data_IF_665667334493
#
_entry.id   IF_665667334493
#
_cell.length_a   1.000
_cell.length_b   1.000
_cell.length_c   1.000
_cell.angle_alpha   90.00
_cell.angle_beta   90.00
_cell.angle_gamma   90.00
#
_symmetry.space_group_name_H-M   'P 1'
#
loop_
_entity.id
_entity.type
_entity.pdbx_description
1 polymer ?
#
# COMPACT_ATOMS: atom_id res chain seq x y z
N UNK A 1 -10.23 3.64 -9.91
CA UNK A 1 -9.52 3.03 -10.25
C UNK A 1 -8.12 3.33 -11.38
N UNK A 2 -6.91 2.77 -11.28
CA UNK A 2 -6.49 3.53 -12.49
C UNK A 2 -6.01 2.45 -13.47
N UNK A 3 -6.13 2.68 -14.64
CA UNK A 3 -5.52 1.38 -15.81
C UNK A 3 -4.25 1.31 -15.68
N UNK A 4 -3.39 0.48 -15.88
CA UNK A 4 -1.86 0.07 -16.30
C UNK A 4 -1.36 0.77 -16.99
N UNK A 5 -1.83 1.15 -18.21
CA UNK A 5 -1.69 2.20 -18.82
C UNK A 5 -1.40 3.59 -18.26
N UNK A 6 -2.04 3.62 -17.60
CA UNK A 6 -2.05 5.58 -16.94
C UNK A 6 -1.33 5.22 -15.67
N UNK A 7 -0.98 4.22 -14.95
CA UNK A 7 -0.21 3.98 -13.71
C UNK A 7 1.29 3.54 -14.34
N UNK A 8 1.29 3.52 -15.18
CA UNK A 8 2.90 3.24 -16.21
C UNK A 8 3.46 4.53 -16.16
N UNK A 9 2.41 5.57 -16.45
CA UNK A 9 2.61 7.04 -17.56
C UNK A 9 2.95 7.38 -16.18
N UNK A 10 1.95 7.54 -15.02
CA UNK A 10 2.42 8.51 -13.65
C UNK A 10 3.21 8.36 -12.88
N UNK A 11 3.99 6.67 -12.78
CA UNK A 11 5.14 6.42 -12.38
C UNK A 11 6.37 6.39 -12.75
N UNK A 12 6.16 6.31 -14.15
CA UNK A 12 7.48 6.46 -14.84
C UNK A 12 8.44 5.05 -14.54
N UNK A 13 8.03 4.23 -14.39
CA UNK A 13 8.76 2.64 -14.16
C UNK A 13 8.23 1.95 -15.47
N UNK A 14 8.92 1.24 -15.91
CA UNK A 14 8.88 0.09 -17.10
C UNK A 14 7.69 -1.08 -16.58
N UNK A 15 6.98 -1.94 -17.68
CA UNK A 15 5.77 -2.40 -17.35
C UNK A 15 6.58 -3.76 -16.84
N UNK A 16 8.08 -4.32 -17.37
CA UNK A 16 8.64 -5.58 -16.46
C UNK A 16 8.92 -5.24 -15.48
N UNK A 17 9.40 -3.87 -14.79
CA UNK A 17 9.48 -3.90 -13.54
C UNK A 17 8.67 -3.57 -12.55
N UNK A 18 7.08 -3.44 -13.06
CA UNK A 18 5.50 -3.19 -12.56
C UNK A 18 5.29 -4.82 -12.12
N UNK A 19 5.63 -5.13 -12.88
CA UNK A 19 5.24 -6.85 -13.09
C UNK A 19 6.37 -7.53 -12.05
N UNK A 20 7.64 -7.41 -11.82
CA UNK A 20 8.74 -7.82 -10.86
C UNK A 20 7.97 -7.29 -9.40
N UNK A 21 7.37 -6.37 -9.19
CA UNK A 21 7.11 -5.72 -7.93
C UNK A 21 5.75 -6.43 -7.54
N UNK A 22 4.75 -6.77 -8.58
CA UNK A 22 3.50 -7.60 -7.98
C UNK A 22 4.08 -8.67 -7.55
N UNK A 23 4.72 -9.62 -8.64
CA UNK A 23 5.53 -10.76 -8.20
C UNK A 23 6.09 -11.01 -6.80
N UNK A 24 6.67 -10.11 -6.20
CA UNK A 24 7.47 -9.69 -5.20
C UNK A 24 6.12 -9.50 -3.71
N UNK A 25 5.33 -8.82 -3.66
CA UNK A 25 3.90 -8.84 -3.46
C UNK A 25 4.00 -7.34 -2.84
N UNK A 26 5.12 -6.83 -3.45
CA UNK A 26 5.48 -4.99 -3.08
C UNK A 26 3.53 -4.41 -3.50
N UNK A 27 3.15 -4.73 -4.37
CA UNK A 27 2.27 -3.59 -5.15
C UNK A 27 1.24 -5.08 -4.95
N UNK A 28 0.07 -4.87 -4.60
CA UNK A 28 -0.93 -6.15 -4.66
C UNK A 28 -2.48 -5.39 -5.05
N UNK A 29 -2.73 -5.14 -6.55
CA UNK A 29 -3.43 -4.42 -7.16
C UNK A 29 -4.61 -4.95 -7.02
N UNK A 30 -6.03 -3.96 -6.60
CA UNK A 30 -6.97 -4.72 -5.96
C UNK A 30 -7.98 -5.26 -7.00
N UNK A 31 -7.82 -5.22 -8.52
CA UNK A 31 -8.42 -5.78 -9.94
C UNK A 31 -7.68 -6.20 -10.62
N UNK A 32 -7.31 -7.69 -11.04
CA UNK A 32 -6.41 -8.54 -12.05
C UNK A 32 -7.49 -8.77 -13.18
N UNK A 33 -8.76 -8.95 -12.51
CA UNK A 33 -10.07 -9.77 -14.01
C UNK A 33 -10.71 -8.65 -13.69
N UNK A 34 -11.24 -8.36 -15.21
CA UNK A 34 -10.94 -8.44 -16.67
C UNK A 34 -9.38 -7.84 -16.84
N UNK A 35 -9.45 -6.97 -16.11
CA UNK A 35 -7.82 -6.42 -16.52
C UNK A 35 -7.35 -5.03 -15.58
N UNK A 36 -6.04 -5.36 -15.50
CA UNK A 36 -5.36 -4.75 -13.79
C UNK A 36 -5.38 -3.29 -13.59
N UNK A 37 -6.04 -3.54 -12.76
CA UNK A 37 -6.45 -2.13 -12.15
C UNK A 37 -5.87 -1.45 -11.28
N UNK A 38 -5.63 -0.88 -10.62
CA UNK A 38 -4.91 -0.17 -9.44
C UNK A 38 -5.23 1.05 -8.56
N UNK A 39 -5.27 1.15 -7.34
CA UNK A 39 -5.87 1.99 -6.41
C UNK A 39 -4.99 3.20 -6.34
N UNK A 40 -5.82 4.44 -5.97
CA UNK A 40 -4.23 5.51 -5.54
C UNK A 40 -3.50 5.09 -4.76
N UNK A 41 -3.52 4.00 -3.74
CA UNK A 41 -2.63 3.83 -2.32
C UNK A 41 -1.67 2.95 -3.12
N UNK A 42 -1.53 2.10 -3.99
CA UNK A 42 -0.89 1.53 -5.16
C UNK A 42 0.18 2.59 -6.06
N UNK A 43 -0.53 4.10 -6.24
CA UNK A 43 0.49 4.90 -7.19
C UNK A 43 1.46 5.51 -6.15
N UNK A 44 1.28 5.43 -4.90
CA UNK A 44 1.80 6.44 -3.59
C UNK A 44 3.12 5.34 -3.57
N UNK A 45 2.79 3.84 -3.46
CA UNK A 45 3.16 3.02 -2.48
C UNK A 45 4.68 2.69 -3.92
N UNK A 46 4.10 2.74 -5.36
CA UNK A 46 5.15 2.72 -6.29
C UNK A 46 6.15 3.73 -6.13
N UNK A 47 6.12 4.97 -6.58
CA UNK A 47 6.31 5.78 -6.08
C UNK A 47 7.75 5.78 -5.19
N UNK A 48 7.24 5.55 -3.81
CA UNK A 48 7.75 5.12 -2.79
C UNK A 48 8.70 4.04 -3.54
N UNK A 49 8.80 2.74 -3.63
CA UNK A 49 9.49 2.56 -3.98
C UNK A 49 10.46 2.41 -4.89
N UNK A 50 10.24 3.47 -5.90
CA UNK A 50 10.98 4.10 -7.24
C UNK A 50 12.14 4.94 -6.17
N UNK A 51 11.86 5.35 -5.54
CA UNK A 51 12.22 6.79 -4.60
C UNK A 51 13.64 5.98 -3.73
N UNK A 52 13.18 5.04 -3.01
CA UNK A 52 13.94 4.38 -2.36
C UNK A 52 15.26 3.16 -3.46
N UNK A 53 14.84 3.17 -3.86
CA UNK A 53 15.73 2.41 -4.86
C UNK A 53 16.66 3.52 -6.05
N UNK A 54 16.08 4.00 -6.45
CA UNK A 54 16.95 5.17 -7.52
C UNK A 54 17.20 6.04 -6.57
N UNK A 55 16.99 6.91 -5.28
CA UNK A 55 17.50 8.13 -5.03
C UNK A 55 18.03 7.48 -3.52
N UNK A 56 18.15 6.57 -3.00
CA UNK A 56 18.61 6.44 -1.99
C UNK A 56 19.58 4.82 -1.85
N UNK A 57 19.16 4.18 -3.25
CA UNK A 57 20.11 3.00 -3.42
C UNK A 57 19.61 1.86 -2.45
N UNK A 58 18.80 1.77 -2.13
CA UNK A 58 18.50 0.90 -0.88
C UNK A 58 18.31 -0.42 -1.89
N UNK A 59 18.43 -1.97 -1.49
CA UNK A 59 18.08 -3.15 -2.29
C UNK A 59 17.05 -3.75 -1.85
N UNK A 60 16.72 -4.81 -2.59
CA UNK A 60 15.33 -5.40 -2.77
C UNK A 60 14.65 -6.00 -1.25
N UNK A 61 16.21 -6.21 -0.46
CA UNK A 61 15.62 -7.10 1.12
C UNK A 61 15.19 -5.45 1.82
N UNK A 62 16.06 -4.77 1.63
CA UNK A 62 15.93 -3.29 2.12
C UNK A 62 14.00 -2.73 1.91
N UNK A 63 14.20 -2.62 0.62
CA UNK A 63 13.02 -2.31 0.22
C UNK A 63 11.88 -3.30 1.12
N UNK A 64 11.95 -4.28 0.90
CA UNK A 64 10.43 -5.50 1.74
C UNK A 64 10.89 -5.22 3.05
N UNK A 65 11.77 -4.69 3.53
CA UNK A 65 11.72 -4.26 5.32
C UNK A 65 10.83 -3.07 5.21
N UNK A 66 11.33 -1.77 4.51
CA UNK A 66 10.86 -0.82 4.88
C UNK A 66 9.27 -1.00 4.66
N UNK A 67 8.94 -1.47 3.63
CA UNK A 67 7.11 -2.10 3.59
C UNK A 67 6.58 -2.93 4.09
N UNK A 68 7.13 -3.52 4.57
CA UNK A 68 6.49 -4.31 5.77
C UNK A 68 6.24 -3.85 6.94
N UNK A 69 7.28 -2.74 7.51
CA UNK A 69 7.37 -1.77 8.54
C UNK A 69 5.73 -0.86 8.37
N UNK A 70 5.92 -0.12 6.99
CA UNK A 70 5.07 0.97 6.51
C UNK A 70 3.52 -0.21 6.63
N UNK A 71 3.47 -0.98 6.15
CA UNK A 71 2.42 -1.99 6.65
C UNK A 71 1.68 -2.19 7.93
N UNK A 72 2.56 -2.23 8.34
CA UNK A 72 2.38 -2.60 10.24
C UNK A 72 1.71 -1.35 10.44
N UNK A 73 2.67 0.07 10.29
CA UNK A 73 1.98 1.36 10.78
C UNK A 73 0.85 1.59 10.37
N UNK A 74 -0.24 1.15 9.31
CA UNK A 74 -1.07 1.50 8.79
C UNK A 74 -2.05 0.55 9.76
N UNK A 75 -1.41 -0.47 9.63
CA UNK A 75 -2.48 -1.74 10.47
C UNK A 75 -2.84 -1.26 12.12
N UNK A 76 -1.39 -0.38 12.54
CA UNK A 76 -1.72 0.00 13.84
C UNK A 76 -2.50 1.07 13.65
N UNK A 77 -2.65 1.77 12.74
CA UNK A 77 -3.05 3.17 12.91
C UNK A 77 -4.76 2.39 12.69
N UNK A 78 -4.96 1.57 11.90
CA UNK A 78 -6.22 1.30 11.59
C UNK A 78 -6.95 1.00 13.21
N UNK A 79 -6.24 -0.10 13.57
CA UNK A 79 -6.41 -0.41 15.09
C UNK A 79 -6.42 0.51 16.27
N UNK A 80 -5.89 1.27 16.28
CA UNK A 80 -6.36 2.49 17.01
C UNK A 80 -7.81 3.35 16.53
N UNK A 81 -7.92 3.85 15.32
CA UNK A 81 -9.07 4.48 14.73
C UNK A 81 -10.50 3.30 15.32
N UNK A 82 -9.58 2.27 15.14
CA UNK A 82 -11.29 1.25 15.84
C UNK A 82 -11.58 1.16 17.32
N UNK A 83 -10.29 1.37 17.90
CA UNK A 83 -10.47 1.41 19.26
C UNK A 83 -11.33 2.48 19.34
N UNK A 84 -10.76 3.99 19.27
CA UNK A 84 -11.04 5.17 18.97
C UNK A 84 -12.69 4.93 18.97
N UNK A 85 -12.96 4.71 17.86
CA UNK A 85 -14.54 4.88 17.50
C UNK A 85 -15.19 3.66 17.91
N UNK A 86 -14.70 2.47 18.76
CA UNK A 86 -15.06 1.65 20.03
C UNK A 86 -15.11 2.87 20.94
N UNK A 87 -14.72 3.09 21.60
CA UNK A 87 -14.28 4.43 22.92
C UNK A 87 -15.41 5.00 22.88
N UNK A 88 -15.84 5.32 21.07
CA UNK A 88 -16.46 6.56 21.87
C UNK A 88 -18.04 6.23 21.64
N UNK A 89 -18.30 5.02 20.87
CA UNK A 89 -20.17 4.45 20.77
C UNK A 89 -20.22 3.16 22.13
N UNK A 90 -18.41 2.71 22.65
CA UNK A 90 -18.66 1.77 23.58
C UNK A 90 -18.80 1.88 24.76
N UNK A 91 -18.07 3.53 25.18
CA UNK A 91 -18.74 4.04 25.84
C UNK A 91 -19.91 3.74 26.83
N UNK A 92 -21.13 4.48 25.40
CA UNK A 92 -22.63 3.67 25.88
C UNK A 92 -23.08 2.48 26.30
N UNK A 93 -22.52 2.28 25.43
CA UNK A 93 -22.36 0.23 25.42
C UNK A 93 -22.25 -0.21 26.89
N UNK A 94 -20.97 0.41 27.44
CA UNK A 94 -20.55 -0.55 28.96
C UNK A 94 -21.29 0.01 30.07
N UNK A 95 -21.95 1.63 30.09
CA UNK A 95 -23.14 2.16 30.42
C UNK A 95 -24.23 0.94 31.10
N UNK A 96 -24.56 0.30 29.84
CA UNK A 96 -25.76 -0.58 29.81
C UNK A 96 -25.85 -1.71 30.89
N UNK A 97 -24.57 -2.22 31.11
CA UNK A 97 -24.25 -3.61 32.62
C UNK A 97 -24.62 -2.93 33.52
#
# INVERSE_FOLDING_TARGET
>A
MISIHEFLIRTRIEQHLLETWIEAGWLIPPQTEPELMFADVDLARAQLIRDLRDDFGVNDEGISVVLHLIDQVHGLRRSMQGLLEEMRTGGTRTHQD
#
